data_IF_612405943030
#
_entry.id   IF_612405943030
#
_cell.length_a   1.000
_cell.length_b   1.000
_cell.length_c   1.000
_cell.angle_alpha   90.00
_cell.angle_beta   90.00
_cell.angle_gamma   90.00
#
_symmetry.space_group_name_H-M   'P 1'
#
loop_
_entity.id
_entity.type
_entity.pdbx_description
1 polymer ?
#
# COMPACT_ATOMS: atom_id res chain seq x y z
N UNK A 1 28.75 -18.46 2.33
CA UNK A 1 27.94 -17.67 1.44
C UNK A 1 26.99 -17.00 1.92
N UNK A 2 26.40 -15.41 2.70
CA UNK A 2 25.68 -15.09 3.49
C UNK A 2 25.01 -14.80 2.55
N UNK A 3 23.67 -15.23 3.02
CA UNK A 3 22.28 -15.02 2.05
C UNK A 3 22.42 -13.36 1.20
N UNK A 4 22.54 -12.82 0.47
CA UNK A 4 21.99 -11.54 -0.22
C UNK A 4 20.73 -11.04 0.25
N UNK A 5 20.49 -10.17 1.10
CA UNK A 5 19.59 -9.98 2.13
C UNK A 5 18.69 -9.01 1.16
N UNK A 6 17.44 -8.83 0.85
CA UNK A 6 16.58 -8.36 -0.55
C UNK A 6 16.58 -6.97 0.39
N UNK A 7 16.81 -5.71 -0.10
CA UNK A 7 16.91 -4.38 -0.26
C UNK A 7 15.29 -4.51 0.34
N UNK A 8 14.38 -3.34 0.82
CA UNK A 8 13.44 -3.33 1.04
C UNK A 8 12.45 -2.53 -0.12
N UNK A 9 11.42 -2.97 -0.68
CA UNK A 9 11.04 -2.49 -2.04
C UNK A 9 11.30 -1.17 -2.39
N UNK A 10 11.74 -0.85 -3.71
CA UNK A 10 11.96 0.38 -4.18
C UNK A 10 10.50 0.22 -5.28
N UNK A 11 9.46 1.17 -4.94
CA UNK A 11 8.64 1.36 -5.49
C UNK A 11 8.67 2.73 -6.52
N UNK A 12 8.74 2.66 -7.88
CA UNK A 12 8.47 3.47 -8.67
C UNK A 12 7.53 3.98 -9.24
N UNK A 13 6.89 5.14 -9.19
CA UNK A 13 5.59 5.62 -9.47
C UNK A 13 6.10 6.36 -10.88
N UNK A 14 4.77 5.57 -11.82
CA UNK A 14 4.62 6.30 -13.14
C UNK A 14 3.52 6.96 -13.18
N UNK A 15 3.91 8.57 -12.86
CA UNK A 15 2.32 9.38 -13.33
C UNK A 15 2.79 9.35 -15.07
N UNK A 16 1.88 9.76 -15.82
CA UNK A 16 1.99 10.35 -17.08
C UNK A 16 2.37 11.54 -17.14
N UNK A 17 3.66 12.13 -17.62
CA UNK A 17 4.33 13.07 -17.50
C UNK A 17 3.64 13.52 -19.23
N UNK A 18 3.65 14.89 -19.51
CA UNK A 18 3.21 15.38 -21.01
C UNK A 18 4.43 14.70 -22.02
N UNK A 19 3.57 13.91 -22.98
CA UNK A 19 3.89 12.72 -23.92
C UNK A 19 5.39 13.30 -24.59
N UNK A 20 6.26 12.73 -24.43
CA UNK A 20 7.60 12.34 -25.62
C UNK A 20 6.83 11.07 -26.35
N UNK A 21 6.95 11.00 -27.69
CA UNK A 21 6.88 9.93 -28.00
C UNK A 21 7.30 8.69 -27.72
N UNK A 22 7.97 8.02 -26.96
CA UNK A 22 8.52 6.76 -26.65
C UNK A 22 8.74 6.48 -25.23
N UNK A 23 7.27 6.17 -24.68
CA UNK A 23 7.49 5.62 -23.28
C UNK A 23 7.99 4.61 -22.88
N UNK A 24 7.61 3.30 -23.94
CA UNK A 24 8.16 2.33 -24.19
C UNK A 24 9.63 1.91 -23.39
N UNK A 25 10.50 2.92 -23.99
CA UNK A 25 12.13 2.98 -23.80
C UNK A 25 12.31 3.56 -22.05
N UNK A 26 11.72 3.73 -21.13
CA UNK A 26 11.90 4.24 -19.98
C UNK A 26 11.66 3.15 -19.05
N UNK A 27 10.56 2.51 -19.20
CA UNK A 27 10.16 1.31 -18.43
C UNK A 27 11.41 -0.21 -17.94
N UNK A 28 12.22 -0.31 -19.08
CA UNK A 28 13.88 -0.98 -18.67
C UNK A 28 14.47 -0.48 -17.97
N UNK A 29 14.95 0.76 -18.25
CA UNK A 29 15.79 1.60 -17.29
C UNK A 29 15.06 1.82 -15.76
N UNK A 30 13.91 2.03 -15.65
CA UNK A 30 13.38 2.04 -14.08
C UNK A 30 13.58 0.59 -13.49
N UNK A 31 13.74 -0.67 -14.11
CA UNK A 31 13.71 -2.01 -13.51
C UNK A 31 15.19 -2.30 -13.32
N UNK A 32 16.16 -1.48 -14.05
CA UNK A 32 17.40 -1.14 -13.83
C UNK A 32 18.26 -0.70 -12.89
N UNK A 33 17.46 0.02 -12.53
CA UNK A 33 17.59 0.69 -11.05
C UNK A 33 17.41 0.31 -10.00
N UNK A 34 16.45 -0.83 -9.92
CA UNK A 34 16.14 -1.86 -8.92
C UNK A 34 14.99 -1.85 -8.12
N UNK A 35 13.81 -0.99 -8.96
CA UNK A 35 12.44 -1.34 -8.22
C UNK A 35 12.06 -2.60 -8.53
N UNK A 36 11.38 -3.00 -7.08
CA UNK A 36 10.84 -4.58 -6.71
C UNK A 36 9.25 -4.36 -7.85
N UNK A 37 8.53 -3.54 -8.29
CA UNK A 37 7.37 -3.49 -9.00
C UNK A 37 7.09 -2.14 -9.73
N UNK A 38 6.33 -2.13 -10.45
CA UNK A 38 5.91 -0.69 -10.81
C UNK A 38 4.66 -0.27 -10.74
N UNK A 39 4.25 1.21 -10.54
CA UNK A 39 3.39 1.44 -9.99
C UNK A 39 2.45 2.57 -11.66
N UNK A 40 1.30 2.38 -11.79
CA UNK A 40 0.68 3.44 -13.12
C UNK A 40 -0.22 4.34 -12.18
N UNK A 41 -0.97 5.30 -12.62
CA UNK A 41 -2.10 5.73 -12.40
C UNK A 41 -3.13 5.61 -13.38
N UNK A 42 -3.57 4.17 -13.31
CA UNK A 42 -4.76 4.00 -13.87
C UNK A 42 -5.83 4.86 -14.11
N UNK A 43 -6.55 5.66 -12.96
CA UNK A 43 -7.15 6.37 -12.50
C UNK A 43 -7.44 7.77 -12.26
N UNK A 44 -8.30 8.85 -12.45
CA UNK A 44 -8.09 10.06 -11.84
C UNK A 44 -7.31 10.55 -10.48
N UNK A 45 -6.59 11.19 -10.52
CA UNK A 45 -6.33 11.60 -8.77
C UNK A 45 -7.19 12.64 -8.24
N UNK A 46 -7.64 12.44 -6.45
CA UNK A 46 -8.28 13.26 -5.95
C UNK A 46 -7.25 14.44 -5.64
N UNK A 47 -6.08 14.68 -5.80
CA UNK A 47 -4.73 15.69 -5.24
C UNK A 47 -5.00 16.32 -6.73
N UNK A 48 -5.08 15.65 -7.78
CA UNK A 48 -5.00 16.41 -9.34
C UNK A 48 -6.04 17.39 -9.13
N UNK A 49 -6.18 18.68 -9.94
CA UNK A 49 -7.22 19.88 -10.06
C UNK A 49 -7.66 19.58 -11.07
N UNK A 50 -7.04 18.87 -12.53
CA UNK A 50 -7.58 19.05 -13.47
C UNK A 50 -8.35 17.55 -13.77
N UNK A 51 -7.98 16.06 -13.26
CA UNK A 51 -8.82 14.73 -13.13
C UNK A 51 -9.28 14.84 -12.97
N UNK A 52 -10.59 14.36 -13.27
CA UNK A 52 -11.83 13.68 -12.64
C UNK A 52 -11.83 12.37 -12.32
N UNK A 53 -12.36 11.74 -11.58
CA UNK A 53 -12.20 10.39 -10.68
C UNK A 53 -12.64 9.53 -11.54
N UNK A 54 -13.44 9.63 -12.96
CA UNK A 54 -13.81 8.31 -13.45
C UNK A 54 -12.85 8.80 -14.86
N UNK A 55 -12.12 9.50 -14.61
CA UNK A 55 -10.88 9.34 -15.77
C UNK A 55 -10.50 7.98 -15.65
N UNK A 56 -10.26 7.90 -16.91
CA UNK A 56 -9.13 6.54 -17.75
C UNK A 56 -7.79 6.89 -18.29
N UNK A 57 -7.00 7.02 -17.31
CA UNK A 57 -5.43 7.61 -18.22
C UNK A 57 -4.56 7.12 -18.59
N UNK A 58 -4.86 5.68 -19.06
CA UNK A 58 -4.12 5.15 -20.05
C UNK A 58 -4.79 3.72 -21.36
N UNK A 59 -4.27 3.84 -22.79
CA UNK A 59 -4.89 3.11 -23.36
C UNK A 59 -4.50 1.61 -22.72
N UNK A 60 -5.77 0.70 -23.24
CA UNK A 60 -5.26 -0.88 -23.33
C UNK A 60 -3.85 -1.58 -23.42
N UNK A 61 -3.03 -0.77 -24.80
CA UNK A 61 -2.43 -1.01 -25.18
C UNK A 61 -1.29 -0.84 -24.15
N UNK A 62 -1.49 0.89 -23.88
CA UNK A 62 0.16 1.43 -23.16
C UNK A 62 -0.05 0.40 -21.80
N UNK A 63 -1.08 -0.06 -20.98
CA UNK A 63 -1.01 -0.87 -19.70
C UNK A 63 -1.03 -2.41 -20.18
N UNK A 64 -0.95 -2.70 -20.96
CA UNK A 64 -0.47 -4.22 -21.70
C UNK A 64 1.21 -4.13 -21.99
N UNK A 65 1.40 -2.75 -22.37
CA UNK A 65 3.03 -2.84 -22.98
C UNK A 65 3.88 -2.67 -21.59
N UNK A 66 2.91 -2.23 -20.27
CA UNK A 66 3.75 -2.10 -19.15
C UNK A 66 3.64 -2.93 -18.38
N UNK A 67 2.69 -3.81 -18.31
CA UNK A 67 2.41 -5.33 -17.78
C UNK A 67 3.56 -6.25 -18.66
N UNK A 68 3.88 -6.00 -19.59
CA UNK A 68 4.33 -6.94 -20.11
C UNK A 68 5.95 -6.64 -20.38
N UNK A 69 6.66 -5.36 -20.25
CA UNK A 69 7.57 -5.05 -19.02
C UNK A 69 7.96 -4.99 -18.08
N UNK A 70 6.75 -4.97 -17.18
CA UNK A 70 7.39 -5.71 -16.03
C UNK A 70 7.52 -7.27 -15.77
N UNK A 71 6.34 -8.13 -16.57
CA UNK A 71 6.93 -9.41 -16.34
C UNK A 71 7.55 -9.90 -17.03
N UNK A 72 8.20 -9.85 -18.31
CA UNK A 72 9.41 -9.90 -18.66
C UNK A 72 11.00 -9.53 -17.26
N UNK A 73 10.78 -8.67 -16.76
CA UNK A 73 11.50 -8.53 -15.43
C UNK A 73 11.28 -9.43 -14.26
N UNK A 74 10.44 -10.05 -14.39
CA UNK A 74 9.96 -10.74 -13.33
C UNK A 74 9.12 -10.04 -11.97
N UNK A 75 8.83 -9.05 -12.59
CA UNK A 75 7.86 -7.92 -11.42
C UNK A 75 6.52 -8.25 -11.91
N UNK A 76 5.81 -7.57 -11.25
CA UNK A 76 4.15 -7.18 -11.63
C UNK A 76 3.99 -5.02 -11.85
N UNK A 77 3.00 -4.89 -11.69
CA UNK A 77 2.02 -3.46 -11.70
C UNK A 77 1.36 -3.24 -10.97
N UNK A 78 1.16 -2.69 -10.21
CA UNK A 78 0.21 -1.71 -9.24
C UNK A 78 -0.64 -0.82 -10.06
N UNK A 79 -1.47 -0.37 -9.68
CA UNK A 79 -2.35 0.94 -10.22
C UNK A 79 -3.80 1.39 -9.33
N UNK A 80 -2.61 3.13 -9.19
CA UNK A 80 -3.99 3.80 -8.53
C UNK A 80 -5.43 3.85 -9.25
N UNK A 81 -6.29 3.55 -8.55
CA UNK A 81 -8.04 3.54 -9.66
C UNK A 81 -9.05 3.79 -8.28
N UNK A 82 -9.66 4.31 -8.56
CA UNK A 82 -10.91 4.30 -7.41
C UNK A 82 -12.07 3.65 -8.65
N UNK A 83 -12.71 3.53 -9.59
CA UNK A 83 -13.53 3.10 -10.02
C UNK A 83 -13.54 2.06 -10.63
N UNK A 84 -14.50 1.21 -10.79
CA UNK A 84 -15.05 -0.11 -10.96
C UNK A 84 -14.56 -0.31 -13.04
N UNK A 85 -14.96 0.92 -13.38
CA UNK A 85 -14.41 0.76 -15.01
C UNK A 85 -12.74 0.87 -15.12
N UNK A 86 -11.95 1.66 -13.92
CA UNK A 86 -10.72 1.56 -14.29
C UNK A 86 -10.30 0.63 -13.66
N UNK A 87 -10.59 -0.28 -12.38
CA UNK A 87 -9.56 -0.99 -12.16
C UNK A 87 -10.21 -2.58 -12.76
N UNK A 88 -11.31 -2.61 -13.66
CA UNK A 88 -11.80 -3.79 -14.78
C UNK A 88 -10.81 -4.00 -15.95
N UNK A 89 -10.55 -2.21 -16.03
CA UNK A 89 -9.60 -1.98 -17.01
C UNK A 89 -7.91 -2.91 -16.79
N UNK A 90 -7.51 -2.42 -15.59
CA UNK A 90 -6.47 -2.74 -15.22
C UNK A 90 -6.26 -4.31 -14.60
N UNK A 91 -7.06 -5.02 -14.03
CA UNK A 91 -7.44 -5.92 -14.13
C UNK A 91 -6.67 -6.82 -15.15
N UNK A 92 -8.09 -6.76 -16.56
CA UNK A 92 -8.15 -7.77 -17.23
C UNK A 92 -6.84 -7.40 -18.70
N UNK A 93 -5.65 -6.38 -18.08
CA UNK A 93 -4.82 -6.77 -19.03
C UNK A 93 -3.20 -6.95 -18.25
N UNK A 94 -3.90 -7.73 -16.83
CA UNK A 94 -2.98 -8.56 -15.90
C UNK A 94 -2.06 -7.40 -14.35
N UNK A 95 -2.71 -6.20 -14.31
CA UNK A 95 -2.53 -5.70 -13.19
C UNK A 95 -2.41 -6.45 -11.95
N UNK A 96 -1.46 -6.39 -11.08
CA UNK A 96 -1.79 -7.72 -9.59
C UNK A 96 -1.96 -6.60 -8.40
N UNK A 97 -2.18 -5.32 -8.75
CA UNK A 97 -2.12 -4.58 -7.14
C UNK A 97 -3.47 -3.60 -7.65
N UNK A 98 -4.35 -3.29 -6.61
CA UNK A 98 -4.99 -2.20 -6.68
C UNK A 98 -4.97 -1.04 -5.85
N UNK A 99 -4.48 0.38 -5.63
CA UNK A 99 -4.48 1.32 -4.58
C UNK A 99 -5.79 2.14 -4.37
N UNK A 100 -6.07 2.08 -3.53
CA UNK A 100 -7.17 2.94 -3.12
C UNK A 100 -9.15 1.76 -3.24
N UNK A 101 -9.32 1.81 -4.67
CA UNK A 101 -10.45 0.85 -4.93
C UNK A 101 -11.43 1.63 -3.94
N UNK A 102 -11.90 2.47 -3.67
CA UNK A 102 -12.63 3.41 -2.50
C UNK A 102 -14.31 3.12 -3.39
N UNK A 103 -14.77 3.06 -4.70
CA UNK A 103 -15.60 2.69 -5.84
C UNK A 103 -15.78 1.62 -5.72
N UNK A 104 -15.66 0.71 -5.20
CA UNK A 104 -15.49 -1.48 -5.61
C UNK A 104 -16.86 -1.64 -5.65
N UNK A 105 -17.58 -1.83 -6.61
CA UNK A 105 -19.04 -2.92 -6.79
C UNK A 105 -18.09 -4.44 -6.28
N UNK A 106 -19.40 -4.91 -6.51
CA UNK A 106 -18.98 -6.50 -6.36
C UNK A 106 -18.77 -7.03 -7.32
N UNK A 107 -19.41 -6.91 -8.77
CA UNK A 107 -18.54 -7.45 -9.28
C UNK A 107 -16.64 -7.25 -9.73
N UNK A 108 -16.26 -6.03 -9.89
CA UNK A 108 -15.45 -5.50 -9.53
C UNK A 108 -14.13 -6.66 -8.39
N UNK A 109 -14.98 -6.63 -7.09
CA UNK A 109 -14.70 -7.32 -6.07
C UNK A 109 -14.11 -8.97 -6.38
N UNK A 110 -15.32 -9.66 -7.42
CA UNK A 110 -15.09 -10.63 -8.00
C UNK A 110 -14.09 -11.23 -8.58
N UNK A 111 -13.94 -10.49 -9.80
CA UNK A 111 -12.58 -10.41 -10.66
C UNK A 111 -11.75 -9.72 -10.21
N UNK A 112 -11.46 -9.03 -9.30
CA UNK A 112 -10.08 -9.32 -7.97
C UNK A 112 -10.09 -10.72 -7.75
N UNK A 113 -10.85 -11.37 -6.98
CA UNK A 113 -10.56 -12.57 -6.37
C UNK A 113 -10.02 -13.32 -7.70
N UNK A 114 -11.04 -13.51 -8.55
CA UNK A 114 -10.55 -14.65 -9.82
C UNK A 114 -9.18 -14.09 -10.45
N UNK A 115 -8.57 -13.18 -10.28
CA UNK A 115 -7.87 -12.89 -10.76
C UNK A 115 -6.18 -12.79 -9.78
N UNK A 116 -6.71 -12.96 -8.71
CA UNK A 116 -5.75 -12.77 -6.97
C UNK A 116 -5.08 -11.12 -6.92
N UNK A 117 -6.11 -10.27 -7.37
CA UNK A 117 -5.62 -8.67 -7.30
C UNK A 117 -5.68 -8.33 -6.08
N UNK A 118 -4.66 -7.77 -5.60
CA UNK A 118 -4.57 -7.50 -3.92
C UNK A 118 -5.43 -6.00 -4.15
N UNK A 119 -5.93 -5.40 -2.83
CA UNK A 119 -5.93 -4.25 -2.61
C UNK A 119 -5.61 -3.37 -1.37
N UNK A 120 -4.89 -2.28 -1.38
CA UNK A 120 -4.34 -1.82 -0.76
C UNK A 120 -5.15 -0.30 -0.80
N UNK A 121 -6.44 -0.36 0.22
CA UNK A 121 -7.42 0.77 0.56
C UNK A 121 -6.73 1.75 1.33
N UNK A 122 -5.90 2.73 1.13
CA UNK A 122 -5.43 4.06 2.04
C UNK A 122 -6.30 4.86 2.38
N UNK A 123 -7.36 4.02 3.48
CA UNK A 123 -8.55 5.34 4.65
C UNK A 123 -7.99 6.94 4.71
N UNK A 124 -6.50 6.84 5.11
CA UNK A 124 -6.18 7.44 6.27
C UNK A 124 -5.96 8.63 5.57
N UNK A 125 -5.14 8.53 4.36
CA UNK A 125 -4.89 9.54 3.22
C UNK A 125 -5.99 10.67 3.10
N UNK A 126 -7.42 10.54 3.04
CA UNK A 126 -8.38 10.92 2.77
C UNK A 126 -8.52 11.76 3.65
N UNK A 127 -8.73 10.89 4.73
CA UNK A 127 -8.94 11.42 6.08
C UNK A 127 -8.14 13.02 6.79
N UNK A 128 -7.18 12.32 6.46
CA UNK A 128 -6.08 13.41 7.09
C UNK A 128 -6.01 14.37 6.25
N UNK A 129 -6.19 14.23 4.54
CA UNK A 129 -6.31 15.52 3.99
C UNK A 129 -7.59 16.55 4.11
N UNK A 130 -8.55 15.95 4.31
CA UNK A 130 -10.30 16.26 5.20
C UNK A 130 -9.83 17.40 6.38
N UNK A 131 -8.78 16.91 7.24
CA UNK A 131 -8.55 17.38 8.52
C UNK A 131 -7.73 18.95 8.54
N UNK A 132 -7.13 19.20 7.33
CA UNK A 132 -6.60 20.09 6.57
C UNK A 132 -7.62 21.31 5.64
N UNK A 133 -8.54 21.85 5.72
CA UNK A 133 -9.21 22.45 4.54
C UNK A 133 -8.94 23.27 3.68
N UNK A 134 -7.49 23.34 3.87
CA UNK A 134 -6.32 24.64 2.95
C UNK A 134 -5.56 23.72 2.21
N UNK A 135 -5.43 22.06 2.72
CA UNK A 135 -4.66 21.29 1.85
C UNK A 135 -5.11 21.27 0.82
N UNK A 136 -6.36 20.82 0.17
CA UNK A 136 -7.07 20.83 -0.94
C UNK A 136 -7.72 22.37 -1.43
N UNK A 137 -7.16 21.95 -3.05
CA UNK A 137 -8.56 22.87 -3.41
C UNK A 137 -9.73 22.59 -3.72
N UNK A 138 -10.65 23.62 -4.09
CA UNK A 138 -12.37 23.35 -3.64
C UNK A 138 -12.52 22.12 -4.30
N UNK A 139 -12.14 21.69 -5.72
CA UNK A 139 -12.71 20.88 -6.49
C UNK A 139 -12.53 19.49 -6.14
N UNK A 140 -11.18 19.73 -5.35
CA UNK A 140 -10.62 18.57 -4.77
C UNK A 140 -10.84 17.64 -3.89
N UNK A 141 -11.13 18.59 -2.81
CA UNK A 141 -11.86 18.56 -1.66
C UNK A 141 -13.25 17.97 -1.82
N UNK A 142 -14.15 18.34 -2.55
CA UNK A 142 -15.08 17.62 -3.07
C UNK A 142 -15.12 15.94 -3.03
N UNK A 143 -14.10 15.65 -4.30
CA UNK A 143 -13.63 14.38 -4.74
C UNK A 143 -12.93 13.45 -3.46
N UNK A 144 -12.54 14.53 -2.96
CA UNK A 144 -11.84 13.77 -1.30
C UNK A 144 -13.19 13.14 -0.58
N UNK A 145 -13.84 14.30 -0.01
CA UNK A 145 -14.97 13.35 0.54
C UNK A 145 -15.96 12.41 0.26
N UNK A 146 -16.27 12.11 -1.30
CA UNK A 146 -16.55 11.75 -2.21
C UNK A 146 -16.09 10.11 -1.44
N UNK A 147 -15.08 10.23 -1.99
CA UNK A 147 -14.11 8.66 -2.02
C UNK A 147 -13.97 8.37 -0.57
N UNK A 148 -13.95 9.42 0.61
CA UNK A 148 -13.65 8.58 2.01
C UNK A 148 -14.93 8.67 2.19
N UNK A 149 -15.89 8.64 2.38
CA UNK A 149 -17.53 8.40 2.20
C UNK A 149 -17.15 6.94 2.21
N UNK A 150 -17.54 6.73 0.41
CA UNK A 150 -17.55 5.44 -0.19
C UNK A 150 -16.32 4.18 0.40
N UNK A 151 -15.00 4.95 1.01
CA UNK A 151 -13.58 3.77 1.26
C UNK A 151 -14.55 2.62 2.34
N UNK A 152 -15.08 2.77 3.40
CA UNK A 152 -15.23 1.95 4.18
C UNK A 152 -16.35 0.62 3.63
N UNK A 153 -17.08 1.41 3.32
CA UNK A 153 -18.06 0.41 2.16
C UNK A 153 -17.85 -0.33 1.61
N UNK A 154 -16.56 -0.20 0.34
CA UNK A 154 -15.72 -0.65 -0.49
C UNK A 154 -14.66 -1.76 0.32
N UNK A 155 -14.21 -1.68 1.40
CA UNK A 155 -13.61 -2.54 1.88
C UNK A 155 -14.66 -3.88 2.54
N UNK A 156 -15.73 -3.27 2.91
CA UNK A 156 -16.48 -4.36 3.25
C UNK A 156 -17.02 -5.03 1.91
N UNK A 157 -17.73 -4.74 0.83
CA UNK A 157 -17.84 -5.50 -0.57
C UNK A 157 -16.51 -6.11 -0.81
N UNK A 158 -15.26 -5.65 -0.71
CA UNK A 158 -13.93 -6.74 -0.76
C UNK A 158 -13.87 -7.37 -0.04
N UNK A 159 -14.04 -7.65 1.45
CA UNK A 159 -13.73 -8.52 2.33
C UNK A 159 -14.69 -9.41 1.63
N UNK A 160 -16.08 -8.85 1.97
CA UNK A 160 -16.98 -10.24 1.57
C UNK A 160 -16.84 -10.92 0.59
N UNK A 161 -16.81 -10.16 -0.42
CA UNK A 161 -15.96 -11.66 -2.05
C UNK A 161 -14.58 -11.88 -1.76
N UNK A 162 -13.88 -12.36 -0.56
CA UNK A 162 -12.68 -12.42 -0.32
C UNK A 162 -11.19 -12.36 -0.62
N UNK A 163 -11.80 -10.67 -1.07
CA UNK A 163 -10.33 -9.74 -1.97
C UNK A 163 -9.33 -9.90 -1.21
N UNK A 164 -7.75 -10.25 -1.28
CA UNK A 164 -7.21 -10.01 -0.33
C UNK A 164 -6.23 -8.94 0.23
N UNK A 165 -6.67 -8.32 0.89
CA UNK A 165 -6.56 -7.00 1.32
C UNK A 165 -5.19 -6.22 2.50
N UNK A 166 -4.26 -5.47 1.73
CA UNK A 166 -3.30 -5.07 2.22
C UNK A 166 -3.29 -4.08 3.62
N UNK A 167 -2.38 -3.59 3.98
CA UNK A 167 -2.21 -2.39 4.27
C UNK A 167 -1.52 -1.02 4.15
N UNK A 168 -1.91 -0.08 3.56
CA UNK A 168 -1.35 1.15 2.96
C UNK A 168 -1.93 2.16 3.55
N UNK A 169 -1.23 3.70 3.15
CA UNK A 169 -1.58 4.79 4.26
C UNK A 169 -1.68 5.82 2.92
N UNK A 170 -0.35 5.44 2.24
CA UNK A 170 -0.51 7.05 0.94
C UNK A 170 -0.57 8.44 1.54
N UNK A 171 0.14 8.64 2.67
CA UNK A 171 -0.04 9.96 3.32
C UNK A 171 1.23 10.85 2.40
N UNK A 172 0.36 12.29 2.40
CA UNK A 172 1.78 12.79 1.64
C UNK A 172 2.33 14.01 2.38
N UNK A 173 3.87 13.82 2.88
CA UNK A 173 4.52 14.91 3.19
C UNK A 173 3.92 15.15 4.80
N UNK A 174 4.16 16.36 5.32
CA UNK A 174 3.53 16.49 6.42
C UNK A 174 2.15 15.82 6.99
N UNK A 175 1.31 15.06 6.31
CA UNK A 175 0.34 14.36 6.88
C UNK A 175 0.96 12.64 7.28
N UNK A 176 2.26 11.85 7.24
CA UNK A 176 2.61 11.31 7.98
C UNK A 176 2.46 10.98 9.13
N UNK A 177 2.46 11.79 10.22
CA UNK A 177 1.90 11.49 11.65
C UNK A 177 0.57 10.64 10.96
N UNK A 178 -0.12 10.75 10.43
CA UNK A 178 -1.52 9.72 10.57
C UNK A 178 -1.43 8.68 10.29
N UNK A 179 -0.71 7.92 9.89
CA UNK A 179 0.18 6.91 10.06
C UNK A 179 -0.93 5.90 10.01
N UNK A 180 -0.98 5.66 11.29
CA UNK A 180 -1.62 4.69 12.12
C UNK A 180 -2.71 5.27 12.69
N UNK A 181 -3.63 5.46 12.20
CA UNK A 181 -4.80 6.15 12.17
C UNK A 181 -5.42 5.23 11.26
N UNK A 182 -5.05 4.72 10.20
CA UNK A 182 -5.37 3.25 9.55
C UNK A 182 -6.32 2.60 10.15
N UNK A 183 -5.30 2.03 11.30
CA UNK A 183 -5.61 0.79 12.10
C UNK A 183 -7.50 0.70 12.56
N UNK A 184 -7.29 2.62 12.94
CA UNK A 184 -8.70 2.61 13.64
C UNK A 184 -10.27 2.83 12.91
N UNK A 185 -9.76 3.54 11.38
CA UNK A 185 -10.59 3.65 10.22
C UNK A 185 -11.07 1.96 10.07
N UNK A 186 -10.07 1.30 9.47
CA UNK A 186 -10.86 0.18 9.01
C UNK A 186 -10.93 -0.76 10.22
N UNK A 187 -10.93 -0.23 11.66
CA UNK A 187 -11.77 -1.49 12.93
C UNK A 187 -13.42 -1.14 12.94
N UNK A 188 -13.69 -0.11 12.11
CA UNK A 188 -15.07 0.35 11.90
C UNK A 188 -15.58 -1.24 11.06
N UNK A 189 -15.14 -1.55 9.82
CA UNK A 189 -15.68 -2.34 9.12
C UNK A 189 -15.03 -3.99 9.17
N UNK A 190 -13.89 -4.18 9.77
CA UNK A 190 -12.90 -4.91 9.70
C UNK A 190 -12.64 -5.93 11.13
N UNK A 191 -12.44 -6.84 10.99
CA UNK A 191 -11.81 -7.49 12.72
C UNK A 191 -10.40 -7.38 13.10
N UNK A 192 -9.93 -7.24 14.23
CA UNK A 192 -8.89 -6.87 14.70
C UNK A 192 -7.53 -7.47 13.56
N UNK A 193 -8.01 -9.43 13.13
CA UNK A 193 -7.67 -10.67 12.63
C UNK A 193 -7.18 -9.98 11.59
N UNK A 194 -8.00 -9.55 10.70
CA UNK A 194 -8.22 -9.01 9.46
C UNK A 194 -6.81 -7.87 9.37
N UNK A 195 -7.50 -7.03 9.87
CA UNK A 195 -6.37 -6.07 9.79
C UNK A 195 -4.66 -5.85 9.96
N UNK A 196 -4.38 -6.90 11.18
CA UNK A 196 -3.75 -7.29 11.44
C UNK A 196 -2.77 -7.95 10.50
N UNK A 197 -3.24 -9.43 9.55
CA UNK A 197 -2.77 -9.95 8.71
C UNK A 197 -2.58 -9.16 7.13
N UNK A 198 -4.11 -7.90 7.05
CA UNK A 198 -3.43 -7.37 6.33
C UNK A 198 -2.05 -6.45 6.22
N UNK A 199 -1.68 -5.65 7.50
CA UNK A 199 -0.65 -5.37 7.24
C UNK A 199 0.84 -6.56 7.82
N UNK A 200 0.68 -7.57 7.75
CA UNK A 200 1.92 -8.67 7.87
C UNK A 200 1.93 -9.89 6.74
N UNK A 201 1.45 -10.21 6.81
CA UNK A 201 1.06 -11.75 6.12
C UNK A 201 0.72 -11.37 4.68
N UNK A 202 -0.43 -11.09 4.51
CA UNK A 202 -1.01 -10.12 3.18
C UNK A 202 0.39 -9.08 2.30
N UNK A 203 0.69 -8.59 3.11
CA UNK A 203 1.24 -7.12 2.57
C UNK A 203 2.92 -8.13 2.29
N UNK A 204 3.22 -9.30 2.93
CA UNK A 204 4.47 -9.83 2.51
C UNK A 204 4.31 -10.55 1.02
N UNK A 205 3.09 -10.89 0.87
CA UNK A 205 2.45 -12.13 -0.35
C UNK A 205 2.66 -11.00 -1.63
N UNK A 206 2.00 -9.55 -1.40
CA UNK A 206 2.01 -8.37 -2.36
C UNK A 206 3.48 -8.36 -2.71
N UNK A 207 4.52 -8.27 -1.84
CA UNK A 207 6.14 -8.05 -1.96
C UNK A 207 6.28 -9.38 -2.40
N UNK A 208 5.94 -10.45 -2.50
CA UNK A 208 6.40 -11.87 -2.70
C UNK A 208 7.76 -12.02 -1.71
N UNK A 209 7.49 -11.73 -0.51
CA UNK A 209 8.17 -11.77 0.59
C UNK A 209 7.86 -12.82 1.43
N UNK A 210 6.60 -13.63 0.95
CA UNK A 210 5.74 -14.30 2.21
C UNK A 210 6.57 -15.28 2.73
N UNK A 211 7.68 -15.94 2.52
CA UNK A 211 8.77 -17.10 2.64
C UNK A 211 9.69 -16.43 4.09
N UNK A 212 9.73 -14.71 3.76
CA UNK A 212 10.65 -13.96 4.60
C UNK A 212 10.36 -13.44 5.34
N UNK A 213 9.05 -12.79 5.33
CA UNK A 213 8.60 -11.49 5.79
C UNK A 213 7.01 -12.17 6.55
N UNK A 214 6.64 -10.92 7.56
CA UNK A 214 5.39 -11.10 7.81
C UNK A 214 4.81 -12.08 9.21
N UNK A 215 5.33 -12.62 9.29
CA UNK A 215 5.41 -13.98 10.28
C UNK A 215 6.38 -13.79 11.53
N UNK A 216 6.26 -14.17 12.92
CA UNK A 216 6.91 -14.65 14.10
C UNK A 216 7.19 -16.19 13.87
N UNK A 217 8.21 -16.68 13.42
CA UNK A 217 8.04 -18.30 12.75
C UNK A 217 10.41 -18.27 12.61
N UNK A 218 10.30 -19.51 12.81
CA UNK A 218 11.65 -19.76 12.07
C UNK A 218 12.36 -19.43 10.84
N UNK A 219 13.23 -19.15 10.70
CA UNK A 219 13.84 -18.52 9.46
C UNK A 219 13.33 -17.25 8.98
N UNK A 220 11.99 -16.26 9.23
CA UNK A 220 11.72 -15.37 9.23
C UNK A 220 12.91 -13.64 9.66
N UNK A 221 12.51 -12.87 8.43
CA UNK A 221 13.26 -11.79 9.72
C UNK A 221 12.38 -11.21 10.94
N UNK A 222 13.49 -11.26 11.57
CA UNK A 222 12.98 -10.73 13.21
C UNK A 222 12.70 -8.70 13.50
N UNK A 223 11.68 -8.50 12.16
CA UNK A 223 11.14 -7.78 12.13
C UNK A 223 9.67 -7.32 13.13
N UNK A 224 10.46 -6.72 14.39
CA UNK A 224 8.88 -7.41 15.72
C UNK A 224 8.78 -5.85 16.22
N UNK A 225 7.38 -5.68 16.66
CA UNK A 225 6.75 -5.04 17.49
C UNK A 225 6.56 -5.79 18.97
N UNK A 226 7.07 -5.34 19.92
CA UNK A 226 6.90 -5.53 21.48
C UNK A 226 5.64 -4.49 21.97
N UNK A 227 4.37 -5.34 21.99
CA UNK A 227 3.38 -4.58 22.53
C UNK A 227 2.85 -4.60 24.06
N UNK A 228 2.36 -4.17 25.25
CA UNK A 228 2.14 -4.03 26.07
C UNK A 228 0.52 -4.21 26.36
N UNK A 229 -0.13 -4.43 25.19
CA UNK A 229 -1.47 -5.10 25.25
C UNK A 229 -2.09 -6.16 23.97
N UNK A 230 -2.90 -6.85 23.69
CA UNK A 230 -3.01 -7.55 22.87
C UNK A 230 -3.84 -6.87 21.39
N UNK A 231 -2.82 -6.78 20.43
CA UNK A 231 -3.67 -6.21 19.12
C UNK A 231 -5.18 -7.48 18.12
N UNK A 232 -5.26 -8.12 19.15
CA UNK A 232 -6.00 -9.46 18.21
C UNK A 232 -7.40 -9.02 19.70
N UNK A 233 -7.68 -8.51 20.69
CA UNK A 233 -8.39 -8.25 20.90
C UNK A 233 -9.25 -6.61 20.44
N UNK A 234 -7.94 -5.70 21.10
CA UNK A 234 -8.12 -4.37 20.30
C UNK A 234 -7.14 -4.11 19.38
N UNK A 235 -7.24 -3.81 17.75
CA UNK A 235 -6.19 -3.21 17.10
C UNK A 235 -6.10 -1.96 17.39
N UNK A 236 -6.36 -1.02 17.24
CA UNK A 236 -6.52 0.23 17.74
C UNK A 236 -5.42 0.81 18.73
N UNK A 237 -4.95 -0.26 19.61
CA UNK A 237 -3.61 -0.01 20.39
C UNK A 237 -2.54 0.45 19.68
N UNK A 238 -2.50 0.11 18.17
CA UNK A 238 -1.57 0.58 17.30
C UNK A 238 -1.47 1.98 16.98
N UNK A 239 -3.27 2.74 16.65
CA UNK A 239 -2.83 3.79 16.46
C UNK A 239 -2.41 4.47 17.65
N UNK A 240 -1.79 4.13 18.76
CA UNK A 240 -1.19 5.27 19.83
C UNK A 240 0.15 4.62 20.19
N UNK A 241 1.02 4.35 19.46
CA UNK A 241 2.55 3.78 19.25
C UNK A 241 2.79 3.92 20.63
N UNK A 242 2.95 5.24 20.94
CA UNK A 242 3.76 6.07 22.42
C UNK A 242 3.34 5.17 24.26
N UNK A 243 2.25 4.74 23.79
CA UNK A 243 1.51 4.48 24.51
C UNK A 243 1.50 2.68 24.97
N UNK A 244 1.18 2.46 23.32
CA UNK A 244 1.91 0.64 23.61
C UNK A 244 2.59 -0.06 22.99
N UNK A 245 3.60 0.40 22.05
CA UNK A 245 5.04 0.18 21.17
C UNK A 245 5.80 0.17 22.49
N UNK A 246 5.82 -1.01 23.17
CA UNK A 246 7.55 -0.97 24.25
C UNK A 246 8.62 -1.06 23.69
N UNK A 247 8.83 -1.91 22.51
CA UNK A 247 9.99 -2.08 21.17
C UNK A 247 10.11 -2.22 19.89
N UNK A 248 10.60 -1.63 19.11
CA UNK A 248 10.27 -1.87 17.89
C UNK A 248 11.99 -2.54 17.28
N UNK A 249 11.68 -3.73 16.66
CA UNK A 249 13.26 -4.68 16.29
C UNK A 249 12.84 -4.77 14.38
N UNK A 250 14.13 -4.73 13.91
CA UNK A 250 14.56 -4.75 12.50
C UNK A 250 15.57 -5.71 12.57
N UNK A 251 15.69 -6.83 11.79
CA UNK A 251 15.96 -7.69 11.46
C UNK A 251 17.16 -7.88 13.08
N UNK A 252 16.32 -8.37 13.65
CA UNK A 252 16.69 -8.79 15.50
C UNK A 252 17.68 -7.48 16.15
N UNK A 253 17.43 -6.41 15.76
CA UNK A 253 18.09 -5.12 16.21
C UNK A 253 17.34 -4.25 16.50
N UNK A 254 17.35 -3.83 17.80
CA UNK A 254 16.19 -2.95 19.19
C UNK A 254 17.01 -1.77 17.82
N UNK A 255 15.98 -1.28 17.48
CA UNK A 255 15.65 0.49 16.97
C UNK A 255 15.34 1.08 17.69
N UNK A 256 14.10 0.93 18.98
CA UNK A 256 13.61 1.62 19.99
C UNK A 256 13.17 0.92 20.58
N UNK A 257 13.62 1.89 21.82
CA UNK A 257 13.18 0.59 23.26
C UNK A 257 12.56 1.69 24.29
N UNK A 258 11.37 1.55 24.82
CA UNK A 258 11.19 1.80 25.90
C UNK A 258 11.04 0.99 27.44
N UNK A 259 11.23 -0.33 26.76
CA UNK A 259 11.37 -1.20 28.13
C UNK A 259 12.32 -1.57 28.36
N UNK A 260 12.28 -1.53 29.88
CA UNK A 260 13.20 -1.44 30.82
C UNK A 260 14.52 -2.79 31.01
N UNK A 261 13.34 -3.90 30.28
CA UNK A 261 14.16 -5.10 29.85
C UNK A 261 14.94 -5.87 28.43
N UNK A 262 14.84 -4.54 27.72
CA UNK A 262 15.33 -4.67 26.63
C UNK A 262 15.98 -3.61 25.97
N UNK A 263 17.40 -3.61 26.13
CA UNK A 263 17.77 -2.01 25.28
C UNK A 263 18.03 -1.78 24.07
N UNK A 264 18.41 -0.70 23.82
CA UNK A 264 18.50 -0.14 22.50
C UNK A 264 19.94 -0.80 21.96
N UNK A 265 20.08 -1.18 21.03
CA UNK A 265 21.61 -1.21 20.39
C UNK A 265 21.92 -0.41 19.91
N UNK A 266 23.33 -0.22 20.54
CA UNK A 266 24.29 0.50 20.21
C UNK A 266 24.58 0.82 18.39
N UNK A 267 24.09 1.62 17.90
CA UNK A 267 24.34 1.72 16.53
C UNK A 267 26.36 1.85 16.46
N UNK A 268 27.00 0.46 16.01
CA UNK A 268 28.34 0.60 15.64
C UNK A 268 28.46 1.62 14.52
N UNK A 269 28.76 2.34 14.59
CA UNK A 269 29.76 3.63 13.31
C UNK A 269 30.04 2.60 12.34
N UNK A 270 29.60 1.78 11.25
CA UNK A 270 30.31 1.45 10.42
C UNK A 270 30.34 2.39 9.77
N UNK A 271 31.30 3.50 9.89
CA UNK A 271 32.03 4.48 8.32
C UNK A 271 32.68 3.78 7.24
N UNK A 272 31.78 3.64 6.39
CA UNK A 272 32.39 2.79 5.12
C UNK A 272 32.91 3.81 4.89
N UNK A 273 33.98 3.47 4.45
CA UNK A 273 35.74 4.09 3.94
C UNK A 273 35.23 3.67 2.66
#
# INVERSE_FOLDING_TARGET
>A
MSPVRPRLGRLLLYSRPERPPNQTHTLPFQNREGADFLKIMGGGGVASPTDKIENIQFSDEEIKAIVTVASNAGTYVTSHSYTPKAIQQAISLGVKGIEHGNLIDETTARMMVENEVFLTPTLVTYAAMAMFKEFLPPASAKKNEEVLKSGLHAIKVAEKAGVTICFGTDLLGDLHFAQTREFKLRRQVQTSKNILRSATVNAARLLRQEDFLGQVAPGFAADLLVLNANPLEDITILDKPEQHILATLKDGRVLASRWSKLSIDSQKNNNIA
#
